data_IF_424573668296
#
_entry.id   IF_424573668296
#
_cell.length_a   1.000
_cell.length_b   1.000
_cell.length_c   1.000
_cell.angle_alpha   90.00
_cell.angle_beta   90.00
_cell.angle_gamma   90.00
#
_symmetry.space_group_name_H-M   'P 1'
#
loop_
_entity.id
_entity.type
_entity.pdbx_description
1 polymer ?
#
# COMPACT_ATOMS: atom_id res chain seq x y z
N UNK A 1 18.23 -20.97 8.60
CA UNK A 1 17.02 -20.37 8.22
C UNK A 1 16.44 -19.66 8.87
N UNK A 2 16.02 -18.49 8.87
CA UNK A 2 15.00 -17.32 9.54
C UNK A 2 13.77 -17.26 8.98
N UNK A 3 12.76 -18.42 9.86
CA UNK A 3 11.71 -18.46 9.65
C UNK A 3 10.63 -17.16 9.75
N UNK A 4 10.82 -16.39 8.73
CA UNK A 4 9.63 -15.23 8.49
C UNK A 4 8.46 -15.73 8.96
N UNK A 5 8.10 -15.38 10.02
CA UNK A 5 6.81 -15.80 10.54
C UNK A 5 5.54 -14.89 9.41
N UNK A 6 5.00 -15.59 8.90
CA UNK A 6 3.80 -14.59 7.81
C UNK A 6 2.62 -14.18 8.97
N UNK A 7 2.77 -13.44 8.90
CA UNK A 7 1.72 -12.90 9.83
C UNK A 7 0.16 -13.15 9.68
N UNK A 8 -0.56 -13.61 10.17
CA UNK A 8 -1.71 -13.99 10.65
C UNK A 8 -3.08 -13.24 9.37
N UNK A 9 -4.11 -13.89 9.02
CA UNK A 9 -4.89 -13.29 8.06
C UNK A 9 -5.61 -11.86 8.29
N UNK A 10 -5.63 -11.89 9.81
CA UNK A 10 -6.31 -11.12 10.91
C UNK A 10 -5.37 -10.28 10.94
N UNK A 11 -3.89 -10.42 10.34
CA UNK A 11 -2.89 -8.69 10.80
C UNK A 11 -3.46 -7.32 10.51
N UNK A 12 -4.03 -6.51 11.33
CA UNK A 12 -4.12 -4.83 10.59
C UNK A 12 -2.93 -4.38 10.81
N UNK A 13 -1.91 -4.62 9.06
CA UNK A 13 -1.11 -3.88 9.06
C UNK A 13 -1.59 -2.28 9.44
N UNK A 14 -0.49 -1.75 10.52
CA UNK A 14 -1.04 -0.24 10.55
C UNK A 14 0.39 0.76 9.43
N UNK A 15 -0.21 1.49 8.82
CA UNK A 15 0.60 2.89 8.45
C UNK A 15 0.50 3.30 8.22
N UNK A 16 1.98 4.28 9.40
CA UNK A 16 2.09 5.57 9.25
C UNK A 16 3.17 6.31 8.34
N UNK A 17 2.39 7.05 7.23
CA UNK A 17 2.86 8.14 6.19
C UNK A 17 3.25 9.41 7.17
N UNK A 18 4.30 9.52 7.03
CA UNK A 18 5.05 10.34 7.77
C UNK A 18 5.41 12.00 7.23
N UNK A 19 5.33 12.91 6.79
CA UNK A 19 5.47 14.22 5.80
C UNK A 19 5.20 14.21 4.83
N UNK A 20 3.22 13.92 4.30
CA UNK A 20 2.78 13.99 3.57
C UNK A 20 2.45 15.09 3.28
N UNK A 21 2.60 15.61 2.18
CA UNK A 21 1.70 17.69 2.16
C UNK A 21 0.27 17.52 2.11
N UNK A 22 -0.02 18.17 3.10
CA UNK A 22 -1.79 18.65 3.15
C UNK A 22 -2.60 18.60 2.03
N UNK A 23 -2.44 19.79 1.07
CA UNK A 23 -3.00 19.32 -0.41
C UNK A 23 -3.02 18.15 -0.93
N UNK A 24 -1.73 16.99 -0.72
CA UNK A 24 -2.06 15.80 -1.40
C UNK A 24 -2.96 15.05 -0.77
N UNK A 25 -3.33 14.81 0.35
CA UNK A 25 -3.82 14.36 1.25
C UNK A 25 -5.42 14.80 0.99
N UNK A 26 -5.34 15.83 1.02
CA UNK A 26 -6.91 16.40 0.52
C UNK A 26 -7.44 15.68 -0.86
N UNK A 27 -6.05 16.13 -1.83
CA UNK A 27 -6.99 15.09 -3.31
C UNK A 27 -6.89 13.85 -3.10
N UNK A 28 -6.10 13.06 -3.02
CA UNK A 28 -6.25 11.28 -2.07
C UNK A 28 -7.43 11.21 -1.65
N UNK A 29 -8.18 12.35 -0.73
CA UNK A 29 -9.79 12.27 -0.10
C UNK A 29 -10.61 12.21 -1.26
N UNK A 30 -10.44 14.01 -1.66
CA UNK A 30 -11.34 13.72 -2.91
C UNK A 30 -11.25 13.05 -4.18
N UNK A 31 -10.33 11.92 -4.69
CA UNK A 31 -10.47 11.18 -5.54
C UNK A 31 -11.16 10.03 -4.91
N UNK A 32 -10.41 9.65 -4.10
CA UNK A 32 -11.00 8.26 -3.37
C UNK A 32 -13.02 8.65 -3.50
N UNK A 33 -13.35 9.54 -3.11
CA UNK A 33 -14.52 9.68 -2.96
C UNK A 33 -15.45 9.68 -4.01
N UNK A 34 -15.06 10.75 -5.10
CA UNK A 34 -15.34 10.72 -6.42
C UNK A 34 -15.92 9.61 -6.64
N UNK A 35 -14.87 8.51 -7.39
CA UNK A 35 -14.61 6.96 -7.45
C UNK A 35 -15.59 5.83 -6.10
N UNK A 36 -16.10 6.59 -5.21
CA UNK A 36 -16.67 5.67 -4.41
C UNK A 36 -16.06 4.46 -3.67
N UNK A 37 -15.04 4.94 -3.23
CA UNK A 37 -14.17 3.73 -2.73
C UNK A 37 -13.16 4.17 -1.47
N UNK A 38 -12.83 2.96 -0.63
CA UNK A 38 -12.38 3.31 0.86
C UNK A 38 -10.86 4.16 0.39
N UNK A 39 -10.64 4.74 1.13
CA UNK A 39 -9.33 5.98 1.27
C UNK A 39 -8.10 4.97 1.09
N UNK A 40 -8.11 3.87 1.89
CA UNK A 40 -6.78 2.77 2.04
C UNK A 40 -7.06 2.31 0.91
N UNK A 41 -7.56 1.94 -0.02
CA UNK A 41 -7.84 0.86 -1.67
C UNK A 41 -7.58 1.87 -2.60
N UNK A 42 -7.81 3.01 -2.69
CA UNK A 42 -7.61 4.33 -3.84
C UNK A 42 -6.15 4.44 -3.66
N UNK A 43 -5.23 4.59 -2.07
CA UNK A 43 -3.50 4.50 -2.15
C UNK A 43 -3.13 3.61 -2.64
N UNK A 44 -3.42 2.35 -2.25
CA UNK A 44 -2.75 1.28 -2.37
C UNK A 44 -2.58 1.05 -4.14
N UNK A 45 -4.30 1.37 -4.30
CA UNK A 45 -4.20 1.14 -5.87
C UNK A 45 -3.15 1.88 -6.92
N UNK A 46 -3.53 3.52 -6.58
CA UNK A 46 -2.79 4.47 -6.97
C UNK A 46 -1.09 4.14 -7.11
N UNK A 47 -0.38 3.47 -5.62
CA UNK A 47 0.49 2.95 -5.45
C UNK A 47 1.16 1.67 -6.68
N UNK A 48 0.13 0.79 -7.05
CA UNK A 48 0.50 -0.39 -7.94
C UNK A 48 0.26 0.28 -9.23
N UNK A 49 -0.17 1.35 -9.42
CA UNK A 49 -0.65 1.70 -10.58
C UNK A 49 0.76 2.34 -11.26
N UNK A 50 1.38 3.29 -10.17
CA UNK A 50 2.43 4.19 -10.39
C UNK A 50 4.08 3.70 -10.29
N UNK A 51 4.00 2.30 -9.75
CA UNK A 51 5.26 1.02 -10.05
C UNK A 51 5.10 0.29 -11.13
N UNK A 52 3.99 0.35 -11.87
CA UNK A 52 3.62 -0.40 -13.11
C UNK A 52 3.43 -1.70 -12.57
N UNK A 53 2.95 -1.94 -11.36
CA UNK A 53 1.99 -3.47 -10.86
C UNK A 53 1.06 -3.58 -11.59
N UNK A 54 0.57 -3.19 -12.87
CA UNK A 54 -0.65 -3.34 -13.46
C UNK A 54 -0.36 -2.91 -14.60
N UNK A 55 -0.09 -3.64 -15.62
CA UNK A 55 -0.58 -4.70 -16.85
C UNK A 55 -0.60 -5.44 -17.29
N UNK A 56 0.37 -6.84 -16.73
CA UNK A 56 0.50 -7.95 -16.36
C UNK A 56 -0.48 -9.23 -15.40
N UNK A 57 -1.36 -8.11 -14.23
CA UNK A 57 -2.06 -8.83 -14.01
C UNK A 57 -1.76 -9.16 -12.21
N UNK A 58 -0.72 -8.41 -11.33
CA UNK A 58 -0.61 -8.50 -10.56
C UNK A 58 -0.83 -8.07 -9.50
N UNK A 59 -1.61 -8.95 -8.52
CA UNK A 59 -2.66 -8.44 -7.12
C UNK A 59 -2.43 -7.80 -6.39
N UNK A 60 -3.64 -6.63 -5.97
CA UNK A 60 -2.83 -5.97 -4.81
C UNK A 60 -2.48 -6.60 -3.46
N UNK A 61 -2.56 -7.48 -3.11
CA UNK A 61 -1.95 -8.78 -2.37
C UNK A 61 -0.36 -9.05 -2.70
N UNK A 62 -0.54 -9.06 -3.61
CA UNK A 62 1.37 -8.78 -4.12
C UNK A 62 1.88 -7.60 -4.02
N UNK A 63 1.26 -6.34 -4.22
CA UNK A 63 1.52 -4.87 -3.53
C UNK A 63 2.21 -4.86 -2.35
N UNK A 64 0.97 -5.50 -1.35
CA UNK A 64 0.63 -5.35 -0.17
C UNK A 64 2.51 -6.56 0.90
N UNK A 65 2.50 -7.64 -0.39
CA UNK A 65 3.56 -8.37 -0.01
C UNK A 65 4.57 -7.48 -0.54
N UNK A 66 5.04 -7.02 -1.76
CA UNK A 66 6.73 -5.96 -1.93
C UNK A 66 6.65 -4.62 -0.88
N UNK A 67 5.64 -4.56 -0.54
CA UNK A 67 5.73 -3.17 0.80
C UNK A 67 6.19 -3.73 1.63
N UNK A 68 5.80 -4.90 2.37
CA UNK A 68 6.36 -5.61 3.29
C UNK A 68 7.33 -6.03 3.53
N UNK A 69 7.99 -6.68 2.47
CA UNK A 69 9.93 -7.11 1.93
C UNK A 69 10.36 -5.98 2.26
N UNK A 70 10.11 -4.75 1.58
CA UNK A 70 10.90 -3.72 1.08
C UNK A 70 11.14 -3.11 2.88
N UNK A 71 9.78 -2.83 3.46
CA UNK A 71 10.19 -2.34 4.89
C UNK A 71 11.02 -3.33 6.19
N UNK A 72 10.95 -4.61 5.38
CA UNK A 72 11.65 -5.67 6.85
C UNK A 72 13.64 -5.67 6.22
N UNK A 73 13.74 -5.33 4.70
CA UNK A 73 15.00 -5.31 4.09
C UNK A 73 16.01 -3.86 4.10
N UNK A 74 15.10 -2.62 5.29
CA UNK A 74 15.54 -1.62 5.34
C UNK A 74 16.54 -1.62 6.87
N UNK A 75 16.60 -2.64 7.45
CA UNK A 75 17.87 -2.82 8.29
C UNK A 75 18.78 -3.61 8.09
N UNK A 76 20.13 -2.74 7.16
CA UNK A 76 21.40 -2.59 6.98
C UNK A 76 21.99 -1.63 8.20
#
# INVERSE_FOLDING_TARGET
MTSVEVPPPDSKLEIQIKGMPIRLWWSLIEAAQKQNVPLSYFMFRTLAEAVNFGDDGESYDMLVLEIKRSLEGGES
#
